data_IF_947434659992
#
_entry.id   IF_947434659992
#
_cell.length_a   1.000
_cell.length_b   1.000
_cell.length_c   1.000
_cell.angle_alpha   90.00
_cell.angle_beta   90.00
_cell.angle_gamma   90.00
#
_symmetry.space_group_name_H-M   'P 1'
#
loop_
_entity.id
_entity.type
_entity.pdbx_description
1 polymer ?
#
# COMPACT_ATOMS: atom_id res chain seq x y z
N UNK A 1 21.28 -20.94 -1.93
CA UNK A 1 20.60 -20.46 -1.40
C UNK A 1 18.48 -20.83 -1.69
N UNK A 2 18.16 -21.16 -0.64
CA UNK A 2 17.01 -21.84 -0.41
C UNK A 2 15.72 -21.04 -0.05
N UNK A 3 14.93 -20.52 -0.89
CA UNK A 3 13.51 -20.11 -0.53
C UNK A 3 12.35 -20.61 -0.42
N UNK A 4 12.04 -20.21 0.59
CA UNK A 4 10.76 -20.81 1.15
C UNK A 4 9.80 -19.67 1.15
N UNK A 5 8.08 -20.22 0.93
CA UNK A 5 7.25 -19.36 0.73
C UNK A 5 6.24 -19.57 1.87
N UNK A 6 6.07 -18.26 2.93
CA UNK A 6 4.91 -18.58 4.22
C UNK A 6 3.84 -18.03 3.76
N UNK A 7 2.71 -18.54 3.08
CA UNK A 7 1.41 -17.61 3.18
C UNK A 7 0.79 -17.08 4.48
N UNK A 8 1.06 -16.13 4.81
CA UNK A 8 0.06 -15.68 6.22
C UNK A 8 -1.52 -15.55 6.38
N UNK A 9 -1.95 -15.59 4.69
CA UNK A 9 -3.27 -15.97 4.81
C UNK A 9 -4.13 -14.45 5.20
N UNK A 10 -3.34 -13.58 5.41
CA UNK A 10 -3.83 -12.35 5.65
C UNK A 10 -4.76 -11.98 6.93
N UNK A 11 -3.45 -12.99 7.67
CA UNK A 11 -4.26 -12.72 9.33
C UNK A 11 -2.77 -12.65 10.12
N UNK A 12 -3.11 -11.96 11.34
CA UNK A 12 -2.24 -11.82 12.31
C UNK A 12 -1.53 -13.22 12.69
N UNK A 13 -2.27 -14.12 13.42
CA UNK A 13 -1.46 -15.46 13.81
C UNK A 13 -0.88 -16.17 12.72
N UNK A 14 -1.39 -16.12 11.40
CA UNK A 14 -0.38 -16.64 10.73
C UNK A 14 1.08 -15.72 10.21
N UNK A 15 0.90 -14.46 10.23
CA UNK A 15 1.75 -13.46 9.91
C UNK A 15 2.61 -13.86 11.36
N UNK A 16 2.52 -13.86 12.33
CA UNK A 16 3.25 -14.17 13.65
C UNK A 16 4.34 -15.51 13.68
N UNK A 17 3.10 -16.31 13.65
CA UNK A 17 3.54 -17.79 13.29
C UNK A 17 5.16 -17.73 12.02
N UNK A 18 4.87 -17.06 10.68
CA UNK A 18 5.63 -17.24 10.07
C UNK A 18 6.83 -16.08 10.38
N UNK A 19 6.29 -15.17 11.23
CA UNK A 19 7.40 -14.37 11.71
C UNK A 19 8.64 -15.40 12.75
N UNK A 20 7.86 -16.39 13.10
CA UNK A 20 8.73 -16.75 14.33
C UNK A 20 9.18 -18.68 13.47
N UNK A 21 8.81 -18.89 12.96
CA UNK A 21 9.34 -19.83 11.67
C UNK A 21 10.54 -19.32 11.12
N UNK A 22 10.58 -18.06 10.57
CA UNK A 22 11.73 -17.19 9.98
C UNK A 22 13.00 -17.30 10.96
N UNK A 23 12.63 -16.90 12.02
CA UNK A 23 13.32 -17.09 13.23
C UNK A 23 14.43 -17.75 13.06
N UNK A 24 13.67 -19.17 12.92
CA UNK A 24 14.20 -20.52 13.24
C UNK A 24 15.05 -20.87 11.72
N UNK A 25 14.31 -20.50 10.88
CA UNK A 25 14.61 -21.46 9.49
C UNK A 25 16.01 -20.48 8.32
N UNK A 26 15.09 -19.00 8.72
CA UNK A 26 15.65 -18.23 7.77
C UNK A 26 16.72 -17.30 8.32
N UNK A 27 17.63 -16.28 7.38
CA UNK A 27 18.16 -15.12 7.70
C UNK A 27 17.71 -13.72 7.19
N UNK A 28 16.82 -13.89 6.66
CA UNK A 28 16.16 -12.51 5.93
C UNK A 28 14.53 -12.95 5.76
N UNK A 29 13.64 -12.02 5.95
CA UNK A 29 12.32 -12.30 5.14
C UNK A 29 11.76 -11.21 4.02
N UNK A 30 11.67 -11.48 3.44
CA UNK A 30 11.33 -10.16 1.81
C UNK A 30 9.12 -10.14 1.98
N UNK A 31 9.50 -9.11 1.82
CA UNK A 31 7.70 -8.97 1.27
C UNK A 31 6.56 -8.98 2.09
N UNK A 32 6.82 -8.77 3.60
CA UNK A 32 5.63 -8.65 4.17
C UNK A 32 4.95 -7.47 4.35
N UNK A 33 3.93 -7.68 3.84
CA UNK A 33 3.07 -6.96 3.94
C UNK A 33 1.95 -6.34 5.57
N UNK A 34 2.21 -5.43 5.93
CA UNK A 34 2.22 -4.80 7.22
C UNK A 34 0.20 -4.75 8.17
N UNK A 35 -0.48 -5.48 6.65
CA UNK A 35 -1.66 -5.24 6.95
C UNK A 35 -1.95 -5.66 8.59
N UNK A 36 -1.51 -7.07 8.93
CA UNK A 36 -1.99 -7.39 10.20
C UNK A 36 0.01 -7.89 11.41
N UNK A 37 0.80 -7.22 11.04
CA UNK A 37 2.01 -7.44 11.98
C UNK A 37 1.68 -5.45 12.90
N UNK A 38 1.23 -6.11 13.86
CA UNK A 38 0.97 -5.36 15.16
C UNK A 38 1.97 -5.96 16.12
N UNK A 39 2.78 -6.80 16.03
CA UNK A 39 3.90 -7.53 17.09
C UNK A 39 4.96 -7.81 16.13
N UNK A 40 5.92 -7.19 16.44
CA UNK A 40 6.96 -6.86 15.63
C UNK A 40 8.42 -7.41 16.66
N UNK A 41 8.13 -8.09 18.01
CA UNK A 41 9.31 -8.53 18.95
C UNK A 41 9.56 -9.97 18.35
N UNK A 42 8.79 -10.88 18.38
CA UNK A 42 9.58 -12.06 17.36
C UNK A 42 10.72 -12.16 16.27
N UNK A 43 10.40 -10.80 15.31
CA UNK A 43 11.59 -10.68 14.41
C UNK A 43 12.66 -10.23 15.00
N UNK A 44 12.17 -8.89 15.98
CA UNK A 44 13.59 -8.28 16.88
C UNK A 44 14.10 -9.00 17.99
N UNK A 45 14.14 -10.01 18.26
CA UNK A 45 14.53 -10.59 19.03
C UNK A 45 15.05 -12.12 18.76
N UNK A 46 15.03 -12.15 17.44
CA UNK A 46 15.47 -13.55 16.64
C UNK A 46 16.90 -13.48 16.78
N UNK A 47 17.66 -14.59 17.21
CA UNK A 47 18.68 -15.00 17.98
C UNK A 47 19.93 -15.87 16.57
N UNK A 48 20.77 -15.07 16.32
CA UNK A 48 21.86 -15.51 15.18
C UNK A 48 22.37 -17.40 15.61
N UNK A 49 23.08 -17.77 14.55
CA UNK A 49 24.05 -18.61 14.71
C UNK A 49 24.66 -19.03 16.65
N UNK A 50 25.01 -18.04 16.02
CA UNK A 50 26.13 -17.72 17.96
C UNK A 50 24.98 -17.34 19.25
N UNK A 51 23.59 -17.50 19.05
CA UNK A 51 22.43 -17.41 20.14
C UNK A 51 22.85 -15.81 20.41
N UNK A 52 23.38 -14.46 19.64
CA UNK A 52 23.45 -13.25 20.07
C UNK A 52 21.64 -12.78 19.57
N UNK A 53 20.55 -12.03 19.90
CA UNK A 53 20.16 -11.32 19.82
C UNK A 53 20.29 -9.58 18.84
N UNK A 54 20.01 -10.46 17.71
CA UNK A 54 20.76 -9.39 16.32
C UNK A 54 19.07 -9.22 15.40
N UNK A 55 18.02 -10.00 15.66
CA UNK A 55 16.93 -9.68 15.01
C UNK A 55 16.90 -10.05 13.39
N UNK A 56 15.93 -9.94 13.15
CA UNK A 56 15.81 -10.75 11.68
C UNK A 56 15.41 -9.88 10.89
N UNK A 57 16.36 -9.24 9.75
CA UNK A 57 15.78 -8.52 8.68
C UNK A 57 14.76 -8.62 7.90
N UNK A 58 13.76 -7.43 8.07
CA UNK A 58 12.86 -8.01 7.26
C UNK A 58 12.05 -6.84 6.25
N UNK A 59 12.86 -7.24 5.02
CA UNK A 59 12.56 -6.32 4.03
C UNK A 59 10.96 -6.07 3.33
N UNK A 60 10.27 -5.57 3.92
CA UNK A 60 9.01 -5.27 3.77
C UNK A 60 8.33 -4.68 2.54
N UNK A 61 7.44 -4.49 1.95
CA UNK A 61 6.49 -4.34 1.04
C UNK A 61 5.85 -2.53 1.05
N UNK A 62 5.34 -3.12 2.43
CA UNK A 62 4.31 -1.94 3.03
C UNK A 62 4.11 -1.90 4.10
N UNK A 63 3.99 -0.86 5.04
CA UNK A 63 4.12 -1.01 6.60
C UNK A 63 2.98 -0.12 6.90
N UNK A 64 2.09 -0.65 7.77
CA UNK A 64 1.03 0.18 7.98
C UNK A 64 0.84 0.35 9.82
N UNK A 65 0.78 -0.71 10.37
CA UNK A 65 1.03 -1.03 12.01
C UNK A 65 1.91 -0.32 12.39
N UNK A 66 2.12 0.29 13.91
CA UNK A 66 2.92 1.14 14.24
C UNK A 66 4.09 0.69 14.46
N UNK A 67 4.04 -0.17 15.07
CA UNK A 67 5.37 -1.27 15.53
C UNK A 67 6.47 -1.60 14.42
N UNK A 68 5.56 -2.33 13.20
CA UNK A 68 6.38 -2.85 11.96
C UNK A 68 7.53 -1.27 11.48
N UNK A 69 6.43 -0.16 11.33
CA UNK A 69 6.69 1.54 10.63
C UNK A 69 7.87 1.58 11.22
N UNK A 70 8.07 1.40 12.95
CA UNK A 70 9.06 1.92 13.58
C UNK A 70 10.06 1.05 13.92
N UNK A 71 10.23 -0.20 13.47
CA UNK A 71 11.37 -1.38 13.95
C UNK A 71 12.55 -1.20 13.19
N UNK A 72 13.78 -1.12 14.21
CA UNK A 72 15.04 -1.14 13.70
C UNK A 72 15.53 -2.42 12.78
N UNK A 73 14.63 -3.28 12.43
CA UNK A 73 14.87 -4.80 11.89
C UNK A 73 13.87 -4.32 10.63
N UNK A 74 12.90 -3.28 9.98
CA UNK A 74 11.87 -3.28 9.18
C UNK A 74 12.42 -2.29 8.23
N UNK A 75 13.11 -2.92 6.83
CA UNK A 75 13.31 -2.18 5.74
C UNK A 75 12.46 -2.00 4.78
N UNK A 76 11.65 -1.06 4.20
CA UNK A 76 10.60 -1.08 3.67
C UNK A 76 11.07 -0.21 2.49
N UNK A 77 10.87 -0.32 1.22
CA UNK A 77 11.07 0.00 0.16
C UNK A 77 10.26 1.52 -0.27
N UNK A 78 9.04 1.37 0.51
CA UNK A 78 8.28 2.26 0.73
C UNK A 78 8.60 3.08 2.10
N UNK A 79 8.33 4.29 2.30
CA UNK A 79 9.01 4.92 3.66
C UNK A 79 7.81 4.67 4.45
N UNK A 80 8.09 4.57 5.48
CA UNK A 80 6.89 4.56 6.50
C UNK A 80 6.07 5.98 6.86
N UNK A 81 4.59 6.46 7.00
CA UNK A 81 3.95 7.17 6.86
C UNK A 81 4.23 8.04 8.54
N UNK A 82 4.82 7.25 9.41
CA UNK A 82 4.72 7.49 11.01
C UNK A 82 6.25 8.42 10.87
N UNK A 83 6.48 9.70 11.44
CA UNK A 83 7.81 9.68 12.25
C UNK A 83 7.73 9.37 13.28
N UNK A 84 8.80 8.02 13.37
CA UNK A 84 9.00 7.61 14.55
C UNK A 84 9.30 7.93 16.27
N UNK A 85 9.86 9.22 15.53
CA UNK A 85 10.27 10.25 16.65
C UNK A 85 8.81 10.74 17.37
N UNK A 86 7.62 10.49 16.85
CA UNK A 86 6.85 11.28 17.60
C UNK A 86 5.63 10.23 17.97
N UNK A 87 6.02 8.49 17.85
CA UNK A 87 5.06 7.26 17.79
C UNK A 87 4.37 7.44 18.87
N UNK A 88 4.78 8.19 20.33
CA UNK A 88 4.37 8.20 21.41
C UNK A 88 3.47 9.47 21.52
N UNK A 89 3.74 10.38 20.91
CA UNK A 89 3.33 11.74 20.64
C UNK A 89 1.33 11.45 21.06
N UNK A 90 0.74 12.66 21.16
CA UNK A 90 -0.76 12.65 21.11
C UNK A 90 -0.82 14.07 20.44
N UNK A 91 -1.23 14.38 19.08
CA UNK A 91 -1.47 13.71 18.09
C UNK A 91 -0.02 13.18 17.58
N UNK A 92 0.50 11.92 16.97
CA UNK A 92 1.50 11.68 16.70
C UNK A 92 1.34 11.88 15.11
N UNK A 93 2.69 12.39 14.90
CA UNK A 93 3.24 12.98 13.24
C UNK A 93 3.46 12.07 12.19
N UNK A 94 2.60 12.55 10.82
CA UNK A 94 2.60 11.90 9.84
C UNK A 94 3.44 12.48 8.49
N UNK A 95 4.16 11.86 7.93
CA UNK A 95 4.31 12.11 6.52
C UNK A 95 3.68 11.53 5.45
N UNK A 96 2.76 12.31 4.22
CA UNK A 96 1.82 12.10 3.54
C UNK A 96 2.52 11.70 2.49
N UNK A 97 2.06 10.65 1.32
CA UNK A 97 2.18 11.09 0.13
C UNK A 97 1.21 11.74 -0.58
N UNK A 98 1.28 13.14 -0.43
CA UNK A 98 0.15 13.87 -0.54
C UNK A 98 0.41 14.66 -2.40
N UNK A 99 1.44 14.07 -3.05
CA UNK A 99 2.05 15.16 -4.32
C UNK A 99 1.14 15.38 -5.68
N UNK A 100 -0.08 14.07 -5.11
CA UNK A 100 -0.58 13.99 -7.18
C UNK A 100 -1.92 14.97 -6.51
N UNK A 101 -1.42 15.34 -5.22
CA UNK A 101 -3.10 16.68 -5.01
C UNK A 101 -2.63 18.14 -5.39
N UNK A 102 -0.92 18.21 -6.15
CA UNK A 102 -0.59 19.34 -6.59
C UNK A 102 -0.83 19.03 -8.55
N UNK A 103 -0.81 17.90 -8.69
CA UNK A 103 -0.84 17.08 -10.44
C UNK A 103 -2.71 17.91 -10.65
N UNK A 104 -2.72 17.51 -9.60
CA UNK A 104 -4.84 17.36 -10.11
C UNK A 104 -5.46 18.56 -9.72
N UNK A 105 -4.86 19.55 -8.83
CA UNK A 105 -5.31 20.85 -8.95
C UNK A 105 -4.85 21.96 -10.26
N UNK A 106 -3.61 21.70 -10.53
CA UNK A 106 -3.17 21.91 -12.12
C UNK A 106 -3.82 21.50 -13.29
N UNK A 107 -3.96 20.27 -12.93
CA UNK A 107 -5.03 19.88 -14.37
C UNK A 107 -6.86 19.97 -14.36
N UNK A 108 -7.40 19.99 -13.42
CA UNK A 108 -8.27 20.25 -13.28
C UNK A 108 -9.29 21.67 -12.30
N UNK A 109 -7.99 22.27 -12.01
CA UNK A 109 -8.15 23.71 -10.93
C UNK A 109 -8.36 22.70 -9.61
N UNK A 110 -7.95 24.40 -8.51
CA UNK A 110 -8.22 24.33 -7.79
C UNK A 110 -9.75 24.24 -6.58
N UNK A 111 -10.49 24.45 -6.92
CA UNK A 111 -11.66 23.74 -6.54
C UNK A 111 -11.80 22.08 -6.59
N UNK A 112 -10.97 21.62 -6.55
CA UNK A 112 -11.36 20.14 -6.10
C UNK A 112 -11.78 19.68 -4.16
N UNK A 113 -13.20 19.17 -4.89
CA UNK A 113 -13.27 18.85 -3.27
C UNK A 113 -14.56 17.49 -3.22
N UNK A 114 -14.56 16.42 -2.60
CA UNK A 114 -15.43 15.53 -2.51
C UNK A 114 -15.38 14.66 -1.69
N UNK A 115 -15.46 13.25 -2.05
CA UNK A 115 -15.75 12.03 -0.38
C UNK A 115 -14.51 11.04 -0.37
N UNK A 116 -14.17 10.89 0.72
CA UNK A 116 -13.12 10.34 0.70
C UNK A 116 -13.67 9.21 1.76
N UNK A 117 -12.93 7.92 0.78
CA UNK A 117 -13.29 6.09 1.39
C UNK A 117 -12.94 5.82 1.95
N UNK A 118 -12.61 4.95 3.41
CA UNK A 118 -11.51 4.37 4.12
C UNK A 118 -11.75 3.53 4.39
N UNK A 119 -10.87 2.60 4.10
CA UNK A 119 -10.90 0.98 4.42
C UNK A 119 -11.36 0.79 6.08
N UNK A 120 -12.76 -0.21 5.98
CA UNK A 120 -12.96 -0.49 7.67
C UNK A 120 -12.85 -1.81 7.95
N UNK A 121 -12.62 -2.38 7.12
CA UNK A 121 -12.34 -4.10 7.71
C UNK A 121 -10.94 -4.22 8.80
N UNK A 122 -9.74 -3.32 8.10
CA UNK A 122 -8.46 -3.25 8.89
C UNK A 122 -8.03 -1.82 9.24
N UNK A 123 -7.66 -1.82 11.07
CA UNK A 123 -7.64 -0.61 11.75
C UNK A 123 -6.61 0.02 10.87
N UNK A 124 -5.30 -1.19 10.71
CA UNK A 124 -4.14 -0.50 10.18
C UNK A 124 -4.19 0.28 8.85
N UNK A 125 -5.24 -0.77 7.85
CA UNK A 125 -5.45 -0.04 6.47
C UNK A 125 -6.03 1.44 6.70
N UNK A 126 -7.54 1.26 7.54
CA UNK A 126 -7.96 2.74 7.76
C UNK A 126 -6.90 3.85 8.32
N UNK A 127 -5.72 3.67 9.21
CA UNK A 127 -5.21 4.23 9.80
C UNK A 127 -4.25 5.09 8.42
N UNK A 128 -3.41 4.52 7.86
CA UNK A 128 -2.55 4.17 6.21
C UNK A 128 -3.38 5.00 5.45
N UNK A 129 -4.45 4.76 5.48
CA UNK A 129 -5.46 5.79 4.35
C UNK A 129 -5.78 7.30 5.23
N UNK A 130 -6.28 7.85 6.31
CA UNK A 130 -5.95 8.31 6.84
C UNK A 130 -5.10 9.29 6.83
N UNK A 131 -3.56 9.21 7.20
CA UNK A 131 -2.43 10.03 6.77
C UNK A 131 -2.39 10.22 5.44
N UNK A 132 -2.66 9.70 4.62
CA UNK A 132 -2.40 9.81 3.00
C UNK A 132 -3.73 10.35 2.65
N UNK A 133 -4.90 10.42 3.04
CA UNK A 133 -6.28 11.53 2.76
C UNK A 133 -6.04 12.73 3.24
N UNK A 134 -5.77 12.67 5.13
CA UNK A 134 -5.54 13.49 5.43
C UNK A 134 -4.62 14.69 4.82
N UNK A 135 -3.87 13.81 4.30
CA UNK A 135 -2.44 15.16 3.56
C UNK A 135 -3.02 15.64 2.78
N UNK A 136 -3.73 15.00 1.83
CA UNK A 136 -4.43 15.35 -0.04
C UNK A 136 -5.55 16.70 0.42
N UNK A 137 -6.22 16.81 1.47
CA UNK A 137 -7.61 17.51 2.06
C UNK A 137 -6.40 19.04 2.49
N UNK A 138 -5.32 18.47 3.70
CA UNK A 138 -4.39 20.04 3.83
C UNK A 138 -3.26 20.82 2.63
N UNK A 139 -3.69 19.77 1.61
CA UNK A 139 -3.39 20.11 0.28
C UNK A 139 -3.85 21.07 -0.82
N UNK A 140 -5.25 20.79 -0.15
CA UNK A 140 -6.41 22.21 -0.44
C UNK A 140 -7.32 21.25 -1.25
N UNK A 141 -7.24 19.46 -1.36
CA UNK A 141 -8.20 18.96 -1.71
C UNK A 141 -9.58 18.83 -0.75
N UNK A 142 -10.56 19.21 -0.38
CA UNK A 142 -11.52 18.99 0.51
C UNK A 142 -12.31 18.12 0.77
N UNK A 143 -12.86 17.81 2.16
CA UNK A 143 -13.57 16.34 2.11
C UNK A 143 -15.08 17.17 2.57
N UNK A 144 -15.65 17.06 1.16
CA UNK A 144 -17.13 17.30 0.94
C UNK A 144 -17.88 16.03 2.45
N UNK A 145 -17.44 14.70 2.20
CA UNK A 145 -17.74 13.48 3.30
C UNK A 145 -16.57 12.91 3.22
N UNK A 146 -16.58 12.32 4.75
CA UNK A 146 -15.64 10.88 4.97
C UNK A 146 -16.57 9.68 5.25
N UNK A 147 -16.34 8.40 4.68
CA UNK A 147 -17.30 7.24 5.17
C UNK A 147 -16.32 5.82 5.13
N UNK A 148 -16.38 5.27 6.16
CA UNK A 148 -15.46 4.14 6.61
C UNK A 148 -16.47 2.79 5.74
N UNK A 149 -15.94 1.95 4.93
CA UNK A 149 -16.48 1.19 4.15
C UNK A 149 -15.90 -0.27 4.15
N UNK A 150 -16.78 -1.80 4.24
CA UNK A 150 -16.14 -2.70 3.99
C UNK A 150 -16.06 -2.71 2.93
N UNK A 151 -14.93 -3.83 2.66
CA UNK A 151 -14.59 -3.88 0.92
C UNK A 151 -15.55 -5.21 0.57
N UNK A 152 -16.18 -5.95 1.83
CA UNK A 152 -17.07 -6.61 1.53
C UNK A 152 -18.85 -5.96 1.60
N UNK A 153 -19.13 -4.47 1.28
CA UNK A 153 -20.07 -4.32 1.02
C UNK A 153 -20.87 -4.21 -0.21
N UNK A 154 -21.67 -4.12 -0.15
CA UNK A 154 -22.50 -4.97 -1.63
C UNK A 154 -22.42 -3.18 -1.76
N UNK A 155 -22.94 -3.08 -3.31
CA UNK A 155 -23.14 -1.72 -4.18
C UNK A 155 -24.31 -1.11 -4.04
N UNK A 156 -25.41 -1.47 -2.80
CA UNK A 156 -26.19 -0.33 -2.54
C UNK A 156 -25.72 0.01 -1.31
N UNK A 157 -24.63 -0.06 -0.16
CA UNK A 157 -24.28 -0.04 0.71
C UNK A 157 -23.49 1.70 0.32
N UNK A 158 -23.20 1.65 -1.02
CA UNK A 158 -22.95 2.68 -1.76
C UNK A 158 -23.89 4.47 -2.00
N UNK A 159 -25.11 3.75 -2.47
CA UNK A 159 -25.99 4.70 -2.61
C UNK A 159 -26.16 5.83 -1.48
N UNK A 160 -25.95 5.65 -0.41
CA UNK A 160 -25.70 7.21 0.30
C UNK A 160 -24.86 8.04 0.04
N UNK A 161 -23.48 7.62 -0.28
CA UNK A 161 -22.46 8.07 -0.59
C UNK A 161 -22.36 9.16 -1.73
N UNK A 162 -22.98 8.44 -2.94
CA UNK A 162 -23.41 9.02 -3.98
C UNK A 162 -24.40 10.26 -4.08
N UNK A 163 -25.61 9.93 -3.16
CA UNK A 163 -26.23 10.78 -2.75
C UNK A 163 -25.39 12.27 -2.02
N UNK A 164 -24.47 12.05 -1.08
CA UNK A 164 -23.79 12.93 -0.41
C UNK A 164 -23.00 13.78 -2.00
N UNK A 165 -22.63 12.88 -2.60
CA UNK A 165 -22.02 13.36 -3.78
C UNK A 165 -22.51 14.34 -4.70
N UNK A 166 -23.77 14.07 -4.80
CA UNK A 166 -24.83 14.84 -5.84
C UNK A 166 -25.49 15.75 -5.45
N UNK A 167 -25.92 16.35 -3.73
CA UNK A 167 -25.92 17.25 -2.96
C UNK A 167 -25.16 18.46 -3.00
N UNK A 168 -23.72 17.67 -2.57
CA UNK A 168 -22.50 18.65 -2.31
C UNK A 168 -21.64 18.85 -3.69
N UNK A 169 -22.12 18.41 -4.78
CA UNK A 169 -21.60 18.76 -6.04
C UNK A 169 -19.85 18.49 -5.76
N UNK A 170 -20.03 17.27 -5.58
CA UNK A 170 -18.55 16.83 -5.30
C UNK A 170 -17.78 16.75 -6.67
N UNK A 171 -16.52 17.18 -6.90
CA UNK A 171 -16.01 16.69 -7.83
C UNK A 171 -14.78 16.22 -8.31
N UNK A 172 -14.34 15.42 -7.04
CA UNK A 172 -13.21 14.74 -6.52
C UNK A 172 -13.91 13.37 -5.99
N UNK A 173 -13.41 11.82 -5.75
CA UNK A 173 -13.89 11.00 -5.24
C UNK A 173 -12.40 10.19 -4.89
N UNK A 174 -11.75 9.80 -3.50
CA UNK A 174 -10.63 8.90 -3.02
C UNK A 174 -10.94 7.94 -2.74
N UNK A 175 -11.13 6.16 -3.06
CA UNK A 175 -10.96 5.53 -2.32
C UNK A 175 -9.93 4.67 -1.67
N UNK A 176 -9.45 4.19 -0.59
CA UNK A 176 -8.66 3.51 -0.02
C UNK A 176 -8.29 2.43 0.27
N UNK A 177 -10.17 2.04 0.13
CA UNK A 177 -10.87 0.15 0.59
C UNK A 177 -9.84 -0.08 -0.61
N UNK A 178 -10.05 -1.36 -0.79
CA UNK A 178 -9.93 -2.75 -1.75
C UNK A 178 -10.21 -2.34 -3.25
N UNK A 179 -9.90 -2.35 -4.16
CA UNK A 179 -10.32 -2.67 -5.55
C UNK A 179 -12.35 -1.98 -5.87
N UNK A 180 -12.54 -3.26 -5.41
CA UNK A 180 -13.96 -3.52 -5.48
C UNK A 180 -14.69 -2.62 -4.57
N UNK A 181 -14.26 -1.92 -3.82
CA UNK A 181 -14.92 -0.79 -3.37
C UNK A 181 -15.11 0.42 -4.46
N UNK A 182 -13.90 0.63 -5.21
CA UNK A 182 -14.29 1.52 -6.18
C UNK A 182 -14.37 1.07 -7.23
N UNK A 183 -14.74 -0.20 -7.29
CA UNK A 183 -15.61 -0.33 -8.86
C UNK A 183 -17.05 -0.54 -8.02
N UNK A 184 -17.62 -0.57 -6.93
CA UNK A 184 -19.20 -0.24 -6.22
C UNK A 184 -19.42 1.00 -6.08
N UNK A 185 -18.53 1.77 -5.82
CA UNK A 185 -18.92 3.35 -6.34
C UNK A 185 -19.39 3.77 -7.25
N UNK A 186 -18.20 3.31 -8.63
CA UNK A 186 -18.53 3.59 -9.95
C UNK A 186 -19.35 3.31 -10.33
N UNK A 187 -19.88 2.11 -10.37
CA UNK A 187 -21.51 1.58 -10.66
C UNK A 187 -22.80 2.46 -10.04
N UNK A 188 -22.69 2.47 -8.72
CA UNK A 188 -23.65 3.10 -8.36
C UNK A 188 -23.77 4.42 -8.65
N UNK A 189 -22.36 5.06 -8.66
CA UNK A 189 -22.65 6.63 -9.31
C UNK A 189 -22.98 6.43 -10.70
N UNK A 190 -22.70 5.65 -11.11
CA UNK A 190 -23.47 5.74 -13.00
C UNK A 190 -24.88 5.37 -13.19
N UNK A 191 -25.62 4.55 -11.64
CA UNK A 191 -26.68 4.14 -11.70
C UNK A 191 -27.64 5.26 -11.25
N UNK A 192 -26.69 6.41 -10.35
CA UNK A 192 -27.93 7.64 -10.16
C UNK A 192 -27.28 8.54 -10.86
N UNK A 193 -26.85 8.55 -12.36
CA UNK A 193 -26.82 9.57 -13.02
C UNK A 193 -26.07 10.49 -12.02
N UNK A 194 -24.76 10.07 -11.47
CA UNK A 194 -23.88 11.23 -11.16
C UNK A 194 -22.96 11.72 -12.14
N UNK A 195 -22.91 12.74 -12.09
CA UNK A 195 -21.96 13.80 -12.78
C UNK A 195 -21.43 15.15 -12.56
N UNK A 196 -19.91 15.46 -13.59
CA UNK A 196 -19.24 16.50 -12.96
C UNK A 196 -18.07 15.83 -11.89
N UNK A 197 -18.15 14.83 -11.52
CA UNK A 197 -16.47 14.08 -10.97
C UNK A 197 -15.55 14.16 -11.97
N UNK A 198 -14.47 15.14 -11.60
CA UNK A 198 -13.32 15.58 -12.64
C UNK A 198 -11.86 14.38 -12.41
N UNK A 199 -12.11 14.03 -10.84
CA UNK A 199 -11.29 13.32 -10.29
C UNK A 199 -11.44 11.94 -9.60
N UNK A 200 -11.64 10.34 -10.44
CA UNK A 200 -11.94 9.35 -9.37
C UNK A 200 -10.01 9.07 -8.87
N UNK A 201 -10.23 9.22 -8.08
CA UNK A 201 -8.37 8.61 -7.35
C UNK A 201 -8.96 7.15 -6.71
N UNK A 202 -7.73 6.67 -6.71
CA UNK A 202 -7.49 5.10 -5.84
C UNK A 202 -5.49 5.50 -5.81
N UNK A 203 -5.32 4.41 -4.80
CA UNK A 203 -3.74 4.32 -5.27
C UNK A 203 -3.88 2.46 -5.35
N UNK A 204 -2.59 2.29 -5.17
CA UNK A 204 -2.07 0.46 -5.67
C UNK A 204 -2.71 -0.24 -5.84
N UNK A 205 -4.09 -0.29 -5.02
CA UNK A 205 -4.94 -1.35 -4.67
C UNK A 205 -5.76 -1.56 -6.32
N UNK A 206 -6.13 -0.42 -7.04
CA UNK A 206 -6.64 -0.56 -8.85
C UNK A 206 -5.57 -0.57 -9.24
N UNK A 207 -4.28 -0.72 -9.49
CA UNK A 207 -3.51 -1.14 -10.15
C UNK A 207 -3.51 -2.69 -10.28
N UNK A 208 -4.57 -3.17 -10.42
CA UNK A 208 -4.76 -5.11 -10.77
C UNK A 208 -5.78 -5.08 -11.97
N UNK A 209 -5.82 -6.00 -12.71
CA UNK A 209 -6.56 -6.45 -13.74
C UNK A 209 -8.04 -6.36 -13.45
N UNK A 210 -8.34 -6.71 -11.98
CA UNK A 210 -9.83 -7.44 -11.41
C UNK A 210 -10.36 -6.12 -11.79
N UNK A 211 -9.98 -4.89 -11.32
CA UNK A 211 -10.42 -3.70 -11.18
C UNK A 211 -11.32 -3.43 -12.72
N UNK A 212 -10.22 -3.56 -13.85
CA UNK A 212 -10.57 -3.19 -14.90
C UNK A 212 -11.48 -4.49 -15.52
N UNK A 213 -11.59 -5.83 -15.13
CA UNK A 213 -12.12 -7.20 -15.44
C UNK A 213 -13.98 -6.63 -14.52
N UNK A 214 -13.73 -6.29 -13.83
CA UNK A 214 -14.96 -5.94 -12.84
C UNK A 214 -15.81 -5.14 -12.73
N UNK A 215 -15.23 -3.56 -13.40
CA UNK A 215 -15.66 -2.36 -13.40
C UNK A 215 -15.95 -1.99 -15.02
N UNK A 216 -15.00 -2.48 -15.99
CA UNK A 216 -15.50 -2.07 -17.55
C UNK A 216 -15.30 -1.00 -17.98
N UNK A 217 -16.32 -0.31 -18.31
CA UNK A 217 -16.82 0.71 -19.22
C UNK A 217 -16.97 2.13 -17.56
N UNK A 218 -17.31 1.54 -16.66
CA UNK A 218 -17.63 2.53 -15.68
C UNK A 218 -16.56 2.85 -14.73
N UNK A 219 -15.04 2.41 -15.20
CA UNK A 219 -14.22 2.89 -14.33
C UNK A 219 -13.30 3.75 -14.85
N UNK A 220 -13.56 3.29 -16.29
CA UNK A 220 -12.97 4.67 -17.27
C UNK A 220 -12.66 5.95 -16.75
N UNK A 221 -11.69 6.57 -17.03
CA UNK A 221 -10.53 7.84 -16.43
C UNK A 221 -10.39 7.77 -14.89
N UNK A 222 -9.65 6.28 -14.36
CA UNK A 222 -9.67 6.32 -13.17
C UNK A 222 -8.05 6.53 -12.76
N UNK A 223 -7.58 7.64 -12.25
CA UNK A 223 -6.45 7.85 -11.73
C UNK A 223 -5.99 6.99 -10.44
N UNK A 224 -5.01 6.44 -10.51
CA UNK A 224 -4.20 5.15 -9.84
C UNK A 224 -2.62 5.85 -9.48
N UNK A 225 -2.57 6.23 -8.02
CA UNK A 225 -1.23 6.91 -7.49
C UNK A 225 -0.36 5.15 -7.51
N UNK A 226 0.72 5.17 -8.65
CA UNK A 226 2.07 4.08 -8.31
C UNK A 226 2.94 4.99 -7.57
N UNK A 227 3.55 4.38 -7.12
CA UNK A 227 5.19 4.45 -6.67
C UNK A 227 6.30 3.78 -7.50
N UNK A 228 5.80 3.18 -8.60
CA UNK A 228 6.74 2.62 -9.59
C UNK A 228 6.02 2.82 -11.19
N UNK A 229 6.81 2.88 -12.23
CA UNK A 229 6.40 2.99 -13.47
C UNK A 229 5.44 2.17 -14.05
N UNK A 230 4.47 2.45 -14.72
CA UNK A 230 3.18 1.45 -15.19
C UNK A 230 4.04 1.25 -16.24
N UNK A 231 3.13 -0.87 -15.81
CA UNK A 231 3.30 -1.73 -16.88
C UNK A 231 4.15 -1.47 -18.15
N UNK A 232 3.19 -0.79 -18.77
CA UNK A 232 3.58 -0.51 -20.24
C UNK A 232 4.49 0.19 -20.49
N UNK A 233 5.28 0.88 -19.83
CA UNK A 233 6.78 1.51 -19.86
C UNK A 233 7.84 0.49 -19.69
N UNK A 234 7.87 -0.54 -19.99
CA UNK A 234 9.06 -1.87 -20.07
C UNK A 234 10.14 -1.29 -20.74
N UNK A 235 9.81 -0.69 -22.03
CA UNK A 235 10.74 -0.19 -23.03
C UNK A 235 11.80 0.95 -22.40
N UNK A 236 11.26 1.61 -21.05
CA UNK A 236 11.75 2.76 -20.68
C UNK A 236 13.08 2.72 -19.56
N UNK A 237 12.39 1.44 -18.88
CA UNK A 237 13.31 0.68 -17.87
C UNK A 237 13.84 -0.78 -18.07
N UNK A 238 14.57 -1.19 -17.31
CA UNK A 238 15.50 -2.58 -17.51
C UNK A 238 14.64 -3.56 -16.72
N UNK A 239 14.66 -2.88 -15.43
CA UNK A 239 14.52 -3.37 -14.44
C UNK A 239 12.61 -4.16 -14.66
N UNK A 240 12.06 -2.67 -14.30
CA UNK A 240 10.70 -2.79 -14.87
C UNK A 240 10.30 -4.09 -16.04
N UNK A 241 11.16 -4.32 -17.22
CA UNK A 241 10.90 -5.25 -18.18
C UNK A 241 11.92 -6.91 -17.77
N UNK A 242 12.50 -6.40 -16.62
CA UNK A 242 12.84 -8.09 -16.10
C UNK A 242 11.58 -8.28 -15.14
N UNK A 243 11.21 -7.52 -14.15
CA UNK A 243 10.14 -7.92 -13.62
C UNK A 243 8.62 -8.54 -14.51
N UNK A 244 8.72 -7.65 -15.56
CA UNK A 244 7.22 -8.21 -16.02
C UNK A 244 8.22 -9.52 -16.85
N UNK A 245 9.28 -9.39 -17.16
CA UNK A 245 9.48 -10.63 -17.89
C UNK A 245 9.63 -12.29 -16.92
N UNK A 246 9.72 -12.26 -15.94
CA UNK A 246 10.14 -13.21 -14.99
C UNK A 246 9.00 -13.70 -14.22
N UNK A 247 7.72 -12.18 -13.76
CA UNK A 247 6.71 -12.87 -12.96
C UNK A 247 5.81 -13.08 -14.33
N UNK A 248 6.04 -12.81 -15.51
CA UNK A 248 4.54 -12.75 -16.20
C UNK A 248 3.48 -11.78 -16.48
N UNK A 249 3.16 -11.03 -17.63
CA UNK A 249 2.58 -10.39 -17.77
C UNK A 249 1.04 -10.23 -17.23
N UNK A 250 0.73 -11.46 -16.92
CA UNK A 250 -0.80 -12.14 -16.72
C UNK A 250 -0.68 -11.74 -15.19
N UNK A 251 0.68 -11.80 -14.11
CA UNK A 251 0.66 -12.47 -12.58
C UNK A 251 1.13 -10.79 -12.10
N UNK A 252 1.52 -10.21 -13.10
CA UNK A 252 1.97 -8.63 -12.50
C UNK A 252 1.25 -7.60 -11.83
N UNK A 253 1.35 -7.33 -10.58
CA UNK A 253 0.36 -6.44 -10.21
C UNK A 253 1.24 -5.46 -9.15
N UNK A 254 0.57 -4.75 -8.30
CA UNK A 254 1.15 -3.47 -7.76
C UNK A 254 2.17 -3.74 -6.61
N UNK A 255 1.54 -4.51 -6.18
CA UNK A 255 2.19 -5.48 -4.74
C UNK A 255 3.41 -6.26 -4.81
N UNK A 256 3.26 -7.08 -6.25
CA UNK A 256 4.35 -8.31 -6.93
C UNK A 256 5.65 -7.93 -7.04
N UNK A 257 5.45 -6.13 -8.27
CA UNK A 257 6.37 -5.17 -8.36
C UNK A 257 7.27 -4.71 -7.38
N UNK A 258 6.54 -4.60 -5.75
CA UNK A 258 7.13 -4.02 -4.40
C UNK A 258 8.16 -5.14 -3.99
N UNK A 259 7.08 -6.14 -3.65
CA UNK A 259 8.13 -7.36 -3.24
C UNK A 259 9.34 -7.49 -4.27
N UNK A 260 9.18 -7.46 -5.47
CA UNK A 260 10.54 -7.47 -6.60
C UNK A 260 11.77 -6.49 -6.02
N UNK A 261 11.11 -5.47 -5.78
CA UNK A 261 12.27 -4.17 -5.40
C UNK A 261 12.92 -4.63 -3.92
N UNK A 262 12.01 -4.85 -3.09
CA UNK A 262 12.63 -5.42 -1.64
C UNK A 262 13.62 -6.30 -2.03
N UNK A 263 13.33 -7.58 -2.46
CA UNK A 263 14.46 -8.33 -3.57
C UNK A 263 15.24 -7.60 -3.82
N UNK A 264 15.79 -7.39 -4.67
CA UNK A 264 16.37 -6.41 -5.42
C UNK A 264 17.50 -5.45 -4.26
N UNK A 265 16.53 -4.82 -3.57
CA UNK A 265 17.15 -3.81 -2.14
C UNK A 265 18.27 -4.93 -1.16
N UNK A 266 17.73 -6.37 -0.95
CA UNK A 266 18.32 -7.24 -0.04
C UNK A 266 19.36 -7.88 -0.93
N UNK A 267 19.33 -8.20 -2.47
CA UNK A 267 20.27 -8.50 -2.87
C UNK A 267 21.90 -7.41 -2.97
N UNK A 268 21.07 -6.30 -3.25
CA UNK A 268 22.19 -4.99 -3.14
C UNK A 268 22.87 -4.59 -1.68
N UNK A 269 22.44 -5.23 -0.88
CA UNK A 269 22.81 -4.85 0.71
C UNK A 269 23.95 -6.18 0.81
N UNK A 270 23.57 -7.41 0.13
CA UNK A 270 24.43 -9.22 0.24
C UNK A 270 25.56 -8.25 -0.55
N UNK A 271 25.21 -7.72 -1.70
CA UNK A 271 26.58 -7.27 -2.45
C UNK A 271 27.79 -6.63 -1.94
N UNK A 272 26.69 -5.92 -1.37
CA UNK A 272 28.09 -4.69 -0.39
C UNK A 272 28.87 -5.45 0.84
N UNK A 273 28.21 -6.08 1.13
CA UNK A 273 28.94 -6.93 2.16
C UNK A 273 29.45 -7.87 2.43
N UNK A 274 29.49 -8.27 1.15
CA UNK A 274 30.57 -9.51 0.33
C UNK A 274 31.67 -9.11 -0.26
N UNK A 275 31.49 -7.31 -0.92
CA UNK A 275 32.78 -6.75 -1.21
C UNK A 275 33.61 -5.90 -0.13
N UNK A 276 32.88 -5.87 0.89
CA UNK A 276 33.24 -5.08 2.37
C UNK A 276 34.43 -6.43 3.14
N UNK A 277 33.56 -7.30 3.31
CA UNK A 277 33.97 -8.48 4.54
C UNK A 277 34.24 -9.83 4.22
N UNK A 278 33.88 -9.87 2.55
CA UNK A 278 33.61 -10.79 2.24
C UNK A 278 32.18 -11.93 2.46
N UNK A 279 32.29 -13.19 1.85
CA UNK A 279 30.87 -14.04 2.04
C UNK A 279 30.83 -14.05 3.33
N UNK A 280 31.91 -13.98 4.22
CA UNK A 280 31.14 -14.55 5.29
C UNK A 280 30.75 -13.34 6.23
N UNK A 281 30.68 -12.30 5.94
CA UNK A 281 29.53 -11.27 6.21
C UNK A 281 28.47 -10.93 6.40
N UNK A 282 27.70 -12.13 5.32
CA UNK A 282 26.10 -12.36 5.26
C UNK A 282 25.98 -12.98 6.18
N UNK A 283 26.53 -13.43 7.04
CA UNK A 283 26.30 -14.23 8.63
C UNK A 283 25.23 -13.40 9.72
#
# INVERSE_FOLDING_TARGET
>A
MVVDFIDSKLNASDTRNAFIKACQEDFVVIGASALFVNNVSDIESCVNQAGVAAGLPDFAVVTTELDQQCSPTTISVNPPQIICSTKDDSPQTYQANAGRAAYYQKKFGKNLHGVYLYASDIKAANNANRATMTGMQEEGIKADQEFDVSSRAPQSAYTPIVQAMKEKGSNYAQSGAAQNSTVALRKEAKLQGLQGVKVWDCTLQCYDKKFIEQGGADVEGQFVALLFLPFDETKTNTMLADFIKYTGKDKADGFGIQAWASGLLFAEAVNATVAQSGVNGVN
#
